data_IF_177287580600
#
_entry.id   IF_177287580600
#
_cell.length_a   1.000
_cell.length_b   1.000
_cell.length_c   1.000
_cell.angle_alpha   90.00
_cell.angle_beta   90.00
_cell.angle_gamma   90.00
#
_symmetry.space_group_name_H-M   'P 1'
#
loop_
_entity.id
_entity.type
_entity.pdbx_description
1 polymer ?
#
# COMPACT_ATOMS: atom_id res chain seq x y z
N UNK A 1 -6.54 13.29 2.08
CA UNK A 1 -5.89 11.75 1.93
C UNK A 1 -6.33 11.15 1.53
N UNK A 2 -7.32 9.94 1.49
CA UNK A 2 -8.43 9.56 0.76
C UNK A 2 -8.21 9.68 -1.46
N UNK A 3 -8.62 11.14 -1.53
CA UNK A 3 -8.53 11.01 -2.91
C UNK A 3 -7.36 11.15 -3.15
N UNK A 4 -6.11 11.53 -2.45
CA UNK A 4 -4.97 12.35 -3.31
C UNK A 4 -4.43 10.60 -3.68
N UNK A 5 -4.29 9.52 -2.27
CA UNK A 5 -4.36 8.00 -2.61
C UNK A 5 -4.45 7.75 -4.05
N UNK A 6 -5.63 7.78 -4.01
CA UNK A 6 -6.61 7.29 -5.03
C UNK A 6 -6.40 7.52 -6.64
N UNK A 7 -6.30 8.83 -6.64
CA UNK A 7 -5.60 9.81 -7.56
C UNK A 7 -4.66 9.43 -8.26
N UNK A 8 -3.52 8.91 -7.30
CA UNK A 8 -2.15 8.47 -8.03
C UNK A 8 -2.21 7.19 -8.27
N UNK A 9 -2.82 6.17 -7.36
CA UNK A 9 -3.30 4.78 -7.52
C UNK A 9 -3.75 4.78 -8.87
N UNK A 10 -4.80 5.20 -9.43
CA UNK A 10 -5.88 5.27 -10.28
C UNK A 10 -5.34 6.12 -11.75
N UNK A 11 -5.17 7.05 -11.82
CA UNK A 11 -4.48 7.72 -13.06
C UNK A 11 -3.05 7.76 -13.04
N UNK A 12 -2.27 8.17 -12.18
CA UNK A 12 -0.77 8.27 -12.29
C UNK A 12 -0.16 6.42 -12.07
N UNK A 13 -0.48 5.88 -11.45
CA UNK A 13 0.29 4.76 -11.18
C UNK A 13 0.10 3.81 -12.82
N UNK A 14 -1.13 3.38 -13.26
CA UNK A 14 -1.49 2.55 -14.30
C UNK A 14 -0.74 3.40 -15.63
N UNK A 15 -0.98 4.77 -15.71
CA UNK A 15 -0.12 5.71 -16.57
C UNK A 15 1.70 5.19 -16.92
N UNK A 16 1.93 4.41 -15.73
CA UNK A 16 3.30 4.81 -15.25
C UNK A 16 3.69 3.41 -15.12
N UNK A 17 3.32 2.53 -15.11
CA UNK A 17 3.16 0.87 -15.06
C UNK A 17 4.10 0.15 -16.20
N UNK A 18 5.44 -0.40 -16.06
CA UNK A 18 6.04 -0.66 -17.45
C UNK A 18 5.84 -2.33 -17.43
N UNK A 19 5.11 -3.09 -18.20
CA UNK A 19 5.05 -4.39 -18.68
C UNK A 19 3.91 -4.72 -17.33
N UNK A 20 3.45 -6.17 -17.29
CA UNK A 20 2.61 -6.67 -16.37
C UNK A 20 2.39 -8.17 -17.09
N UNK A 21 1.87 -8.82 -16.59
CA UNK A 21 0.75 -10.08 -16.76
C UNK A 21 -0.57 -9.73 -16.57
N UNK A 22 -1.23 -9.99 -17.69
CA UNK A 22 -2.24 -10.17 -18.16
C UNK A 22 -3.36 -10.39 -16.52
N UNK A 23 -3.67 -9.59 -16.13
CA UNK A 23 -5.27 -9.80 -14.51
C UNK A 23 -5.90 -10.39 -15.05
N UNK A 24 -6.13 -11.54 -14.16
CA UNK A 24 -7.53 -12.17 -14.71
C UNK A 24 -8.40 -11.67 -14.61
N UNK A 25 -9.81 -11.38 -15.40
CA UNK A 25 -10.86 -10.87 -15.02
C UNK A 25 -11.69 -10.99 -13.75
N UNK A 26 -12.10 -11.72 -13.27
CA UNK A 26 -12.69 -12.08 -11.98
C UNK A 26 -12.11 -11.51 -10.28
N UNK A 27 -10.61 -11.35 -10.80
CA UNK A 27 -9.59 -10.31 -9.55
C UNK A 27 -9.97 -8.71 -10.09
N UNK A 28 -10.18 -8.53 -11.42
CA UNK A 28 -10.37 -7.14 -11.49
C UNK A 28 -11.97 -6.45 -11.11
N UNK A 29 -12.93 -7.62 -11.62
CA UNK A 29 -14.42 -7.76 -10.52
C UNK A 29 -14.30 -7.51 -9.40
N UNK A 30 -13.66 -8.35 -8.39
CA UNK A 30 -13.60 -8.09 -6.86
C UNK A 30 -12.78 -6.85 -6.65
N UNK A 31 -11.77 -6.20 -7.51
CA UNK A 31 -11.22 -5.27 -7.10
C UNK A 31 -12.57 -4.06 -7.60
N UNK A 32 -12.81 -3.74 -8.43
CA UNK A 32 -14.26 -3.14 -8.97
C UNK A 32 -15.36 -2.92 -8.01
N UNK A 33 -15.31 -4.00 -7.44
CA UNK A 33 -16.74 -3.96 -6.67
C UNK A 33 -16.02 -3.42 -4.82
N UNK A 34 -14.83 -3.90 -4.70
CA UNK A 34 -14.31 -3.60 -3.41
C UNK A 34 -14.03 -2.11 -3.10
N UNK A 35 -13.41 -1.40 -4.31
CA UNK A 35 -13.01 -0.08 -4.37
C UNK A 35 -14.28 0.86 -4.37
N UNK A 36 -15.70 0.64 -4.87
CA UNK A 36 -16.96 0.84 -5.22
C UNK A 36 -17.57 0.87 -3.95
N UNK A 37 -17.68 0.05 -3.10
CA UNK A 37 -18.21 -0.39 -1.89
C UNK A 37 -17.05 0.30 -0.82
N UNK A 38 -15.89 0.61 -0.77
CA UNK A 38 -15.31 0.86 0.24
C UNK A 38 -15.22 2.67 0.31
N UNK A 39 -15.13 2.90 -1.12
CA UNK A 39 -14.95 4.58 -1.72
C UNK A 39 -16.49 5.45 -1.27
N UNK A 40 -17.40 4.22 -1.50
CA UNK A 40 -18.98 5.08 -1.22
C UNK A 40 -19.12 4.68 0.58
N UNK A 41 -18.81 3.75 1.65
CA UNK A 41 -18.87 3.36 2.89
C UNK A 41 -17.77 4.64 3.46
N UNK A 42 -16.77 5.17 3.15
CA UNK A 42 -15.42 6.25 3.69
C UNK A 42 -16.58 7.48 3.05
N UNK A 43 -16.57 7.82 1.99
CA UNK A 43 -17.61 8.94 1.30
C UNK A 43 -18.78 9.74 2.00
N UNK A 44 -19.76 8.24 2.05
CA UNK A 44 -20.74 8.26 2.89
C UNK A 44 -20.65 8.62 4.40
N UNK A 45 -20.06 8.04 5.36
CA UNK A 45 -19.56 8.39 6.59
C UNK A 45 -19.48 9.66 6.99
N UNK A 46 -18.35 10.07 6.05
CA UNK A 46 -17.49 11.10 6.61
C UNK A 46 -18.21 12.30 5.95
N UNK A 47 -19.14 12.46 4.77
CA UNK A 47 -20.20 13.19 4.37
C UNK A 47 -21.60 13.47 5.47
N UNK A 48 -21.88 12.11 6.29
CA UNK A 48 -23.19 12.39 6.72
C UNK A 48 -23.06 11.98 8.44
N UNK A 49 -22.04 11.26 8.89
CA UNK A 49 -21.82 11.08 10.57
C UNK A 49 -20.68 11.81 10.81
N UNK A 50 -19.29 12.00 10.06
CA UNK A 50 -18.39 12.82 10.94
C UNK A 50 -18.02 13.99 11.27
N UNK A 51 -18.54 13.97 12.35
CA UNK A 51 -18.34 15.32 12.74
C UNK A 51 -16.76 16.08 13.18
N UNK A 52 -16.02 16.68 13.05
CA UNK A 52 -14.41 17.23 13.23
C UNK A 52 -14.97 18.57 13.85
N UNK A 53 -14.49 18.38 15.41
CA UNK A 53 -14.43 19.90 15.85
C UNK A 53 -13.17 20.75 15.44
N UNK A 54 -13.11 22.24 14.87
CA UNK A 54 -11.80 22.58 14.61
C UNK A 54 -10.52 22.44 15.36
N UNK A 55 -10.63 21.82 16.92
CA UNK A 55 -9.36 21.52 17.39
C UNK A 55 -9.08 20.10 17.22
N UNK A 56 -10.20 19.25 16.62
CA UNK A 56 -9.86 17.69 15.88
C UNK A 56 -8.25 17.84 14.92
N UNK A 57 -7.92 18.86 14.41
CA UNK A 57 -6.46 18.60 13.31
C UNK A 57 -5.40 18.85 14.23
N UNK A 58 -5.61 19.56 15.39
CA UNK A 58 -3.93 20.30 16.50
C UNK A 58 -4.18 19.29 17.08
N UNK A 59 -4.86 18.04 17.47
CA UNK A 59 -4.76 16.50 18.34
C UNK A 59 -3.44 16.25 17.70
N UNK A 60 -2.93 15.94 19.13
CA UNK A 60 -2.00 14.54 18.73
C UNK A 60 -2.25 13.78 17.82
N UNK A 61 -3.43 12.88 18.35
CA UNK A 61 -3.83 11.55 17.47
C UNK A 61 -3.78 12.34 15.84
N UNK A 62 -4.15 13.58 15.33
CA UNK A 62 -4.79 13.75 14.11
C UNK A 62 -2.97 14.29 13.45
N UNK A 63 -2.11 14.68 14.04
CA UNK A 63 -1.17 14.97 13.58
C UNK A 63 -0.19 13.38 13.31
N UNK A 64 -0.10 12.96 14.40
CA UNK A 64 0.34 11.56 13.94
C UNK A 64 -0.08 10.66 12.41
N UNK A 65 -1.16 10.88 13.11
CA UNK A 65 -2.01 9.77 11.82
C UNK A 65 -1.49 10.90 10.80
N UNK A 66 -1.49 11.81 10.13
CA UNK A 66 -1.18 12.82 9.08
C UNK A 66 0.02 12.12 9.09
N UNK A 67 1.22 12.58 9.98
CA UNK A 67 2.34 12.19 9.35
C UNK A 67 2.67 10.73 9.25
N UNK A 68 2.00 9.20 10.04
CA UNK A 68 2.23 8.43 9.31
C UNK A 68 1.13 7.52 7.57
N UNK A 69 0.42 8.90 7.62
CA UNK A 69 0.02 8.76 5.98
C UNK A 69 0.87 9.16 5.00
N UNK A 70 1.47 10.27 5.61
CA UNK A 70 2.72 10.79 4.67
C UNK A 70 3.63 9.97 4.25
N UNK A 71 4.11 9.31 5.47
CA UNK A 71 5.35 8.69 5.56
C UNK A 71 5.15 7.31 4.88
N UNK A 72 3.95 7.09 4.91
CA UNK A 72 3.37 5.41 4.34
C UNK A 72 3.02 5.76 2.53
N UNK A 73 2.58 6.39 2.60
CA UNK A 73 2.18 7.09 1.12
C UNK A 73 3.87 7.03 0.36
N UNK A 74 4.43 8.24 1.03
CA UNK A 74 6.22 8.24 0.37
C UNK A 74 6.72 6.52 0.17
N UNK A 75 6.92 5.94 1.32
CA UNK A 75 6.98 4.86 1.09
C UNK A 75 6.63 3.58 -0.19
N UNK A 76 5.37 4.10 -0.28
CA UNK A 76 4.71 3.20 -1.28
C UNK A 76 4.69 4.03 -2.74
N UNK A 77 4.94 5.12 -3.06
CA UNK A 77 5.62 5.38 -3.91
C UNK A 77 6.69 5.42 -4.41
N UNK A 78 7.87 5.61 -3.73
CA UNK A 78 9.39 5.23 -3.53
C UNK A 78 9.51 3.64 -4.06
N UNK A 79 9.05 2.82 -3.50
CA UNK A 79 8.77 1.24 -3.83
C UNK A 79 8.04 0.94 -5.28
N UNK A 80 7.42 1.59 -5.48
CA UNK A 80 6.76 1.34 -6.46
C UNK A 80 7.65 1.57 -7.51
N UNK A 81 8.07 3.47 -7.35
CA UNK A 81 9.26 3.59 -8.37
C UNK A 81 10.27 2.63 -8.75
N UNK A 82 10.86 2.29 -7.44
CA UNK A 82 11.46 1.19 -7.92
C UNK A 82 11.65 -0.06 -8.20
N UNK A 83 10.03 -0.24 -8.24
CA UNK A 83 9.84 -1.71 -9.01
C UNK A 83 9.48 -1.00 -10.43
N UNK A 84 8.43 -0.39 -11.12
CA UNK A 84 8.63 -0.16 -12.31
C UNK A 84 9.77 0.15 -12.64
N UNK A 85 11.32 1.03 -12.20
CA UNK A 85 12.34 0.85 -12.97
C UNK A 85 13.40 -0.40 -12.88
N UNK A 86 12.98 -1.22 -12.23
CA UNK A 86 13.79 -2.43 -12.21
C UNK A 86 13.72 -3.06 -13.96
N UNK A 87 12.72 -3.15 -14.71
CA UNK A 87 12.00 -3.50 -16.26
C UNK A 87 12.08 -2.56 -17.21
N UNK A 88 13.07 -2.83 -17.89
CA UNK A 88 13.17 -2.23 -19.23
C UNK A 88 11.94 -2.25 -20.16
N UNK A 89 11.75 -1.07 -21.27
CA UNK A 89 10.51 -1.34 -21.95
C UNK A 89 10.99 -2.67 -22.61
N UNK A 90 9.89 -3.95 -22.89
CA UNK A 90 10.06 -5.36 -23.44
C UNK A 90 10.63 -6.05 -22.89
N UNK A 91 11.01 -5.85 -21.01
CA UNK A 91 11.98 -6.73 -20.64
C UNK A 91 10.66 -7.75 -19.66
N UNK A 92 10.74 -9.11 -19.70
CA UNK A 92 9.91 -10.05 -19.20
C UNK A 92 10.38 -10.37 -17.50
N UNK A 93 11.81 -10.52 -17.81
CA UNK A 93 12.98 -11.01 -16.43
C UNK A 93 12.55 -10.67 -15.57
N UNK A 94 12.11 -10.78 -14.16
CA UNK A 94 12.04 -10.70 -12.88
C UNK A 94 13.57 -10.48 -12.33
N UNK A 95 13.95 -9.21 -11.45
CA UNK A 95 14.85 -8.75 -10.47
C UNK A 95 14.71 -8.70 -9.31
N UNK A 96 15.81 -8.62 -8.66
CA UNK A 96 15.58 -8.11 -6.88
C UNK A 96 15.24 -7.20 -7.06
N UNK A 97 14.37 -6.50 -6.42
CA UNK A 97 14.41 -4.47 -5.65
C UNK A 97 15.50 -4.60 -4.87
N UNK A 98 16.39 -3.00 -4.50
CA UNK A 98 17.05 -3.08 -4.00
C UNK A 98 16.51 -1.38 -3.89
N UNK A 99 17.34 -0.76 -2.60
CA UNK A 99 17.17 0.37 -2.02
C UNK A 99 16.26 0.77 -1.47
N UNK A 100 15.45 2.05 -0.26
CA UNK A 100 14.69 2.31 0.17
C UNK A 100 14.36 1.21 1.45
N UNK A 101 12.62 1.30 1.40
CA UNK A 101 12.62 -0.11 1.87
C UNK A 101 12.70 -1.84 1.57
N UNK A 102 12.62 -2.01 0.48
CA UNK A 102 13.67 -3.05 -0.17
C UNK A 102 15.19 -3.54 0.84
N UNK A 103 15.41 -2.35 1.39
CA UNK A 103 16.80 -3.13 2.05
C UNK A 103 16.49 -4.42 3.61
N UNK A 104 14.87 -4.04 4.03
CA UNK A 104 14.42 -4.33 5.15
C UNK A 104 13.28 -5.64 5.14
N UNK A 105 12.33 -5.51 3.72
CA UNK A 105 11.58 -5.99 3.45
C UNK A 105 11.22 -6.15 2.08
N UNK A 106 10.50 -7.34 1.89
CA UNK A 106 10.48 -7.44 0.16
C UNK A 106 9.01 -7.21 -0.42
N UNK A 107 7.93 -7.01 0.40
CA UNK A 107 6.94 -6.08 0.05
C UNK A 107 6.92 -4.67 0.63
N UNK A 108 7.75 -4.06 0.17
CA UNK A 108 8.72 -2.44 0.48
C UNK A 108 6.83 -1.73 0.01
N UNK A 109 6.70 -1.88 -0.96
CA UNK A 109 5.55 -0.90 -1.19
C UNK A 109 3.90 -1.30 0.06
N UNK A 110 4.29 -2.73 -0.36
CA UNK A 110 2.39 -3.37 0.74
C UNK A 110 2.79 -2.42 2.18
N UNK A 111 4.32 -2.47 3.10
CA UNK A 111 4.57 -1.98 3.97
C UNK A 111 4.12 -0.76 4.38
N UNK A 112 4.37 -0.02 3.07
CA UNK A 112 4.01 1.53 3.24
C UNK A 112 2.45 1.60 2.99
N UNK A 113 1.81 0.68 2.35
CA UNK A 113 0.21 1.18 2.00
C UNK A 113 -0.04 0.71 3.50
N UNK A 114 -0.18 -0.30 4.09
CA UNK A 114 -0.23 -0.50 5.55
C UNK A 114 -0.27 0.51 6.27
N UNK A 115 0.83 1.12 6.46
CA UNK A 115 1.14 2.30 6.65
C UNK A 115 0.38 3.66 6.85
N UNK A 116 0.44 3.79 5.88
CA UNK A 116 -0.74 5.12 5.10
C UNK A 116 -1.48 4.74 5.21
N UNK A 117 -2.59 3.54 5.53
CA UNK A 117 -3.87 3.72 5.87
C UNK A 117 -4.03 3.58 7.30
N UNK A 118 -3.38 2.85 8.07
CA UNK A 118 -2.82 3.13 9.70
C UNK A 118 -3.03 4.49 9.81
N UNK A 119 -2.48 5.57 9.50
CA UNK A 119 -2.46 7.16 9.56
C UNK A 119 -3.52 7.59 9.61
N UNK A 120 -4.21 7.15 8.06
CA UNK A 120 -5.68 7.73 7.72
C UNK A 120 -6.60 7.35 8.97
N UNK A 121 -6.49 6.21 9.45
CA UNK A 121 -7.28 6.06 10.62
C UNK A 121 -7.34 6.24 11.75
N UNK A 122 -5.82 6.69 12.37
CA UNK A 122 -5.62 7.74 13.42
C UNK A 122 -6.25 9.15 13.63
N UNK A 123 -5.83 9.54 12.10
CA UNK A 123 -6.41 10.69 11.34
C UNK A 123 -8.32 10.84 11.10
N UNK A 124 -9.09 9.92 11.05
CA UNK A 124 -10.35 10.23 10.42
C UNK A 124 -10.99 9.40 11.92
N UNK A 125 -10.18 8.87 12.33
CA UNK A 125 -10.77 8.06 14.05
C UNK A 125 -12.68 7.84 14.07
N UNK A 126 -12.46 7.15 12.54
CA UNK A 126 -13.59 6.43 12.19
C UNK A 126 -13.68 5.00 12.40
N UNK A 127 -15.23 4.44 12.61
CA UNK A 127 -14.84 2.87 12.38
C UNK A 127 -14.86 2.23 10.97
N UNK A 128 -14.98 3.31 9.84
CA UNK A 128 -14.89 2.95 8.18
C UNK A 128 -13.33 2.84 8.00
N UNK A 129 -12.91 3.77 8.64
CA UNK A 129 -11.39 4.15 8.37
C UNK A 129 -10.71 2.92 9.10
N UNK A 130 -10.94 2.50 10.42
CA UNK A 130 -10.12 1.73 11.21
C UNK A 130 -10.36 0.16 10.54
N UNK A 131 -11.74 0.24 10.19
CA UNK A 131 -11.78 -1.47 9.63
C UNK A 131 -11.19 -1.29 8.04
N UNK A 132 -10.78 -0.49 6.72
CA UNK A 132 -10.19 -0.32 6.24
C UNK A 132 -8.96 -0.41 6.40
N UNK A 133 -7.87 -0.10 7.29
CA UNK A 133 -6.88 -0.04 7.97
C UNK A 133 -6.55 -1.44 7.62
N UNK A 134 -7.36 -2.30 8.44
CA UNK A 134 -7.40 -3.55 9.29
C UNK A 134 -7.63 -4.76 8.04
N UNK A 135 -8.49 -4.18 6.87
CA UNK A 135 -8.33 -4.91 5.66
C UNK A 135 -7.69 -4.92 4.73
N UNK A 136 -7.35 -3.53 4.40
CA UNK A 136 -5.70 -3.34 3.80
C UNK A 136 -4.82 -4.29 4.71
N UNK A 137 -4.44 -4.50 5.42
CA UNK A 137 -3.53 -5.13 6.27
C UNK A 137 -3.80 -6.88 5.79
N UNK A 138 -4.95 -7.51 6.32
CA UNK A 138 -5.28 -8.71 5.48
C UNK A 138 -5.34 -9.29 5.04
N UNK A 139 -5.18 -8.26 3.38
CA UNK A 139 -4.72 -8.78 2.42
C UNK A 139 -3.34 -8.20 1.53
N UNK A 140 -2.77 -7.55 2.06
CA UNK A 140 -1.56 -6.89 1.86
C UNK A 140 -0.06 -7.44 2.41
N UNK A 141 -0.39 -8.54 3.62
CA UNK A 141 0.65 -8.90 4.63
C UNK A 141 0.42 -10.45 3.90
N UNK A 142 -0.56 -11.19 3.77
CA UNK A 142 -0.14 -12.56 3.33
C UNK A 142 0.38 -12.49 1.45
N UNK A 143 0.02 -11.40 0.85
CA UNK A 143 0.28 -11.31 -0.63
C UNK A 143 2.42 -10.79 -0.12
N UNK A 144 2.32 -10.10 0.67
CA UNK A 144 3.60 -9.71 0.52
C UNK A 144 4.52 -11.65 1.54
N UNK A 145 3.95 -12.17 2.03
CA UNK A 145 4.53 -13.15 2.48
C UNK A 145 4.63 -14.46 1.19
N UNK A 146 3.59 -14.23 0.00
CA UNK A 146 3.86 -14.95 -0.97
C UNK A 146 4.49 -14.42 -1.83
N UNK A 147 5.30 -12.99 -1.73
CA UNK A 147 6.14 -12.62 -2.59
C UNK A 147 7.79 -13.14 -2.15
N UNK A 148 7.59 -12.87 -1.01
CA UNK A 148 8.85 -12.98 -0.17
C UNK A 148 9.46 -14.64 -0.35
N UNK A 149 8.17 -15.36 -0.28
CA UNK A 149 8.98 -16.82 -0.55
C UNK A 149 9.14 -16.60 -1.88
N UNK A 150 8.03 -16.90 -3.20
CA UNK A 150 8.74 -16.58 -4.14
C UNK A 150 10.04 -16.00 -4.76
N UNK A 151 10.30 -14.48 -3.94
CA UNK A 151 11.80 -14.73 -4.22
C UNK A 151 12.81 -15.65 -3.66
N UNK A 152 12.82 -15.86 -2.19
CA UNK A 152 13.94 -17.10 -1.67
C UNK A 152 13.46 -17.78 -2.60
N UNK A 153 12.77 -18.99 -3.44
CA UNK A 153 12.79 -19.82 -4.18
C UNK A 153 13.29 -19.74 -5.79
N UNK A 154 13.32 -18.54 -6.15
CA UNK A 154 13.45 -18.01 -7.73
C UNK A 154 15.24 -17.62 -7.47
N UNK A 155 15.71 -16.80 -6.47
CA UNK A 155 16.83 -16.21 -6.64
C UNK A 155 17.97 -17.24 -5.23
N UNK A 156 16.98 -18.09 -4.57
CA UNK A 156 18.33 -18.84 -3.88
C UNK A 156 19.32 -17.85 -2.69
N UNK A 157 20.34 -18.00 -3.08
CA UNK A 157 21.52 -17.61 -2.48
C UNK A 157 21.65 -16.33 -2.83
N UNK A 158 21.49 -15.73 -3.55
CA UNK A 158 21.41 -14.43 -4.62
C UNK A 158 20.69 -13.49 -3.95
N UNK A 159 19.59 -14.07 -3.20
CA UNK A 159 18.23 -13.36 -1.94
C UNK A 159 18.95 -12.87 -1.17
N UNK A 160 18.71 -11.99 -0.92
CA UNK A 160 19.01 -11.37 0.48
C UNK A 160 18.36 -11.60 1.87
N UNK A 161 18.95 -12.60 2.72
CA UNK A 161 18.48 -13.67 3.61
C UNK A 161 18.00 -12.65 4.62
N UNK A 162 18.47 -11.53 4.87
CA UNK A 162 17.94 -10.63 6.09
C UNK A 162 16.73 -10.37 5.63
N UNK A 163 16.14 -9.70 4.73
CA UNK A 163 15.32 -9.45 4.62
C UNK A 163 14.17 -9.99 5.09
N UNK A 164 12.63 -9.29 6.17
CA UNK A 164 11.16 -10.22 6.11
C UNK A 164 10.51 -9.84 5.36
N UNK A 165 9.03 -9.88 5.31
CA UNK A 165 8.19 -9.86 4.12
C UNK A 165 7.30 -8.98 4.33
N UNK A 166 7.30 -8.28 5.47
CA UNK A 166 6.33 -6.83 5.16
C UNK A 166 6.50 -6.15 6.85
N UNK A 167 6.95 -6.47 7.66
CA UNK A 167 7.53 -5.92 8.49
C UNK A 167 8.67 -5.81 9.25
N UNK A 168 9.33 -4.29 9.41
CA UNK A 168 10.86 -4.72 9.24
C UNK A 168 11.39 -5.49 10.60
N UNK A 169 12.19 -6.18 10.33
CA UNK A 169 13.26 -6.74 11.29
C UNK A 169 12.12 -8.01 12.11
N UNK A 170 10.49 -8.48 11.47
CA UNK A 170 9.75 -8.97 12.81
C UNK A 170 9.17 -9.91 11.68
N UNK A 171 8.84 -9.91 10.12
CA UNK A 171 8.02 -10.55 9.94
C UNK A 171 7.54 -10.20 8.33
#
# INVERSE_FOLDING_TARGET
MFIVHYFQRSLIYPWLIRGGKPTPIHLFLLGLIFTTWNGYIQGYFHAKYAVYPLKHFWTFTSLFGIFLFLVGMFINLRSDFILRTLRRPGEKCYKIPYGGMFKYVSGANFFGEIVEWIGYAFFAQSTTSFAFALFTAANTIPRARSHHKWYLNKFGDNYPQDRTAVIPFVY
#
